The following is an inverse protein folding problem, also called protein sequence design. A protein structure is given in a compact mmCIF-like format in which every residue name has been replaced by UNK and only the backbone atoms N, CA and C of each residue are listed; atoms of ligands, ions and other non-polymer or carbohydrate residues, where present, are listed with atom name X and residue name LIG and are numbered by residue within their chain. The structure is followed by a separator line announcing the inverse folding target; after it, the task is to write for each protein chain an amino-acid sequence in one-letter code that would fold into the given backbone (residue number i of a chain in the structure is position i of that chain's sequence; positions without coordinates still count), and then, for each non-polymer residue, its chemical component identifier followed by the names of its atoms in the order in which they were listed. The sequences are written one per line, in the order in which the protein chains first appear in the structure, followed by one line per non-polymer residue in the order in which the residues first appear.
data_IF_691509021253
#
_entry.id   IF_691509021253
#
_cell.length_a   1.000
_cell.length_b   1.000
_cell.length_c   1.000
_cell.angle_alpha   90.00
_cell.angle_beta   90.00
_cell.angle_gamma   90.00
#
_symmetry.space_group_name_H-M   'P 1'
#
loop_
_entity.id
_entity.type
_entity.pdbx_description
1 polymer ?
#
# COMPACT_ATOMS: atom_id res chain seq x y z
N UNK A 1 3.03 28.74 -17.52
CA UNK A 1 2.94 28.50 -17.72
C UNK A 1 2.92 26.94 -17.55
N UNK A 2 2.55 26.20 -18.11
CA UNK A 2 2.13 25.25 -17.66
C UNK A 2 2.26 24.33 -16.68
N UNK A 3 2.56 25.14 -15.57
CA UNK A 3 2.38 23.96 -14.42
C UNK A 3 1.21 23.93 -13.74
N UNK A 4 0.21 23.89 -14.19
CA UNK A 4 -1.52 23.10 -13.19
C UNK A 4 -1.28 22.18 -13.22
N UNK A 5 -1.06 21.41 -13.88
CA UNK A 5 -0.81 19.68 -14.42
C UNK A 5 -0.11 19.07 -13.09
N UNK A 6 0.99 19.46 -12.77
CA UNK A 6 2.12 19.20 -11.86
C UNK A 6 1.17 19.53 -10.33
N UNK A 7 0.30 20.64 -10.55
CA UNK A 7 -0.13 21.02 -9.15
C UNK A 7 -1.44 19.85 -8.92
N UNK A 8 -2.21 19.96 -9.87
CA UNK A 8 -2.82 18.68 -9.73
C UNK A 8 -2.24 17.53 -9.36
N UNK A 9 -1.62 16.82 -10.02
CA UNK A 9 -0.34 15.91 -9.46
C UNK A 9 -0.03 15.70 -8.29
N UNK A 10 0.52 16.68 -7.42
CA UNK A 10 0.84 17.00 -6.30
C UNK A 10 -0.52 16.15 -5.19
N UNK A 11 -1.69 17.32 -5.51
CA UNK A 11 -3.08 17.02 -4.85
C UNK A 11 -3.33 15.93 -4.69
N UNK A 12 -3.12 15.04 -5.78
CA UNK A 12 -3.60 14.20 -6.07
C UNK A 12 -3.14 13.01 -5.69
N UNK A 13 -3.56 12.09 -5.04
CA UNK A 13 -2.39 10.62 -4.18
C UNK A 13 -2.67 9.73 -5.65
N UNK A 14 -1.14 9.20 -6.73
CA UNK A 14 -1.31 8.12 -7.53
C UNK A 14 -2.69 6.73 -6.55
N UNK A 15 -2.73 6.04 -8.01
CA UNK A 15 -3.50 5.13 -7.84
C UNK A 15 -2.88 4.05 -6.99
N UNK A 16 -1.64 3.82 -7.23
CA UNK A 16 -0.38 2.82 -6.56
C UNK A 16 -0.11 3.59 -4.78
N UNK A 17 -0.35 5.02 -4.54
CA UNK A 17 -0.28 5.33 -3.68
C UNK A 17 -1.38 5.02 -2.59
N UNK A 18 -2.68 5.32 -3.27
CA UNK A 18 -4.12 4.83 -2.58
C UNK A 18 -4.07 3.48 -1.73
N UNK A 19 -3.37 2.50 -2.92
CA UNK A 19 -3.91 1.23 -2.73
C UNK A 19 -2.55 0.82 -1.83
N UNK A 20 -1.59 1.10 -1.62
CA UNK A 20 -0.52 1.13 -0.04
C UNK A 20 -0.74 1.99 0.60
N UNK A 21 -1.12 2.99 0.90
CA UNK A 21 -2.18 4.08 2.40
C UNK A 21 -2.99 2.58 3.07
N UNK A 22 -3.90 1.90 1.82
CA UNK A 22 -5.25 1.30 2.40
C UNK A 22 -5.02 -0.16 2.71
N UNK A 23 -3.47 -1.03 1.99
CA UNK A 23 -3.34 -1.75 2.51
C UNK A 23 -2.19 -1.88 3.70
N UNK A 24 -1.87 -0.52 3.96
CA UNK A 24 -1.07 -0.58 5.10
C UNK A 24 -1.90 -0.55 6.47
N UNK A 25 -3.12 0.38 6.42
CA UNK A 25 -4.12 0.66 7.09
C UNK A 25 -4.61 -1.14 7.59
N UNK A 26 -5.34 -1.68 6.84
CA UNK A 26 -5.50 -3.27 6.69
C UNK A 26 -4.89 -4.27 7.81
N UNK A 27 -3.43 -4.27 7.54
CA UNK A 27 -2.43 -4.88 7.44
C UNK A 27 -1.94 -4.39 9.29
N UNK A 28 -1.92 -2.97 9.67
CA UNK A 28 -1.93 -2.32 11.10
C UNK A 28 -3.18 -2.42 11.94
N UNK A 29 -4.15 -2.65 11.42
CA UNK A 29 -5.46 -2.55 11.99
C UNK A 29 -6.06 -4.41 12.10
N UNK A 30 -5.31 -4.89 11.63
CA UNK A 30 -5.57 -6.31 12.00
C UNK A 30 -6.36 -7.14 10.61
N UNK A 31 -7.15 -6.42 9.96
CA UNK A 31 -7.76 -6.70 8.67
C UNK A 31 -7.31 -7.90 7.88
N UNK A 32 -6.18 -7.53 7.82
CA UNK A 32 -4.80 -8.56 6.76
C UNK A 32 -3.91 -8.71 8.19
N UNK A 33 -4.25 -10.17 8.17
CA UNK A 33 -3.34 -11.02 9.34
C UNK A 33 -2.28 -11.75 8.94
N UNK A 34 -0.72 -11.84 9.68
CA UNK A 34 0.18 -12.02 9.51
C UNK A 34 0.00 -13.32 8.73
N UNK A 35 0.51 -13.62 7.66
CA UNK A 35 0.81 -14.95 7.14
C UNK A 35 -0.76 -15.37 5.77
N UNK A 36 -1.68 -13.81 5.77
CA UNK A 36 -2.20 -14.38 4.97
C UNK A 36 -1.96 -13.97 3.46
N UNK A 37 -2.59 -14.67 2.59
CA UNK A 37 -2.71 -14.50 1.35
C UNK A 37 -2.78 -12.95 0.27
N UNK A 38 -2.13 -12.72 0.09
CA UNK A 38 -2.97 -11.10 -0.83
C UNK A 38 -2.70 -11.51 -2.49
N UNK A 39 -4.15 -11.20 -3.08
CA UNK A 39 -3.81 -11.84 -4.32
C UNK A 39 -3.99 -10.37 -5.00
N UNK A 40 -3.28 -9.63 -6.14
CA UNK A 40 -3.12 -8.69 -7.08
C UNK A 40 -4.47 -8.59 -7.83
N UNK A 41 -5.38 -9.65 -7.86
CA UNK A 41 -6.21 -9.66 -9.01
C UNK A 41 -7.49 -8.96 -8.10
N UNK A 42 -7.58 -9.70 -6.75
CA UNK A 42 -8.69 -9.15 -5.87
C UNK A 42 -8.37 -7.92 -5.49
N UNK A 43 -7.28 -7.31 -5.03
CA UNK A 43 -7.02 -5.71 -4.80
C UNK A 43 -7.65 -4.95 -6.13
N UNK A 44 -7.46 -5.65 -7.22
CA UNK A 44 -7.39 -4.68 -8.78
C UNK A 44 -9.27 -4.48 -8.73
N UNK A 45 -9.77 -5.74 -8.42
CA UNK A 45 -11.03 -5.52 -8.57
C UNK A 45 -11.60 -4.87 -7.48
N UNK A 46 -10.86 -5.20 -6.15
CA UNK A 46 -11.71 -4.03 -4.79
C UNK A 46 -11.24 -2.52 -5.32
N UNK A 47 -10.57 -1.92 -5.92
CA UNK A 47 -10.05 -1.11 -5.81
C UNK A 47 -10.77 -0.20 -7.29
N UNK A 48 -11.30 -1.14 -8.36
CA UNK A 48 -11.77 -1.22 -9.73
C UNK A 48 -10.53 -0.38 -10.50
N UNK A 49 -9.47 -0.87 -10.41
CA UNK A 49 -8.07 -0.51 -11.41
C UNK A 49 -7.51 -1.77 -12.22
N UNK A 50 -6.35 -1.65 -13.14
CA UNK A 50 -5.89 -2.43 -13.39
C UNK A 50 -4.87 -3.31 -12.42
N UNK A 51 -4.43 -3.96 -12.90
CA UNK A 51 -3.30 -4.71 -12.08
C UNK A 51 -2.00 -3.80 -11.71
N UNK A 52 -1.75 -3.33 -12.98
CA UNK A 52 -0.24 -2.57 -13.12
C UNK A 52 -0.23 -1.85 -11.72
N UNK A 53 -0.70 -0.50 -10.99
CA UNK A 53 -1.02 0.02 -10.22
C UNK A 53 -0.50 -0.84 -8.57
N UNK A 54 -1.35 -2.22 -8.64
CA UNK A 54 -1.65 -3.28 -7.43
C UNK A 54 -0.64 -3.69 -7.34
N UNK A 55 0.32 -4.06 -8.34
CA UNK A 55 1.90 -4.95 -8.54
C UNK A 55 2.63 -3.68 -7.93
N UNK A 56 2.29 -2.50 -7.94
CA UNK A 56 3.43 -1.49 -8.29
C UNK A 56 3.27 -1.16 -6.68
N UNK A 57 2.10 -0.83 -5.86
CA UNK A 57 1.69 -0.80 -4.70
C UNK A 57 2.43 -1.67 -3.73
N UNK A 58 2.13 -3.25 -4.08
CA UNK A 58 3.11 -4.65 -3.32
C UNK A 58 4.24 -4.35 -3.24
N UNK A 59 4.74 -3.82 -4.30
CA UNK A 59 6.48 -3.50 -4.27
C UNK A 59 6.58 -2.68 -3.40
N UNK A 60 5.94 -1.78 -2.88
CA UNK A 60 6.24 -0.55 -1.93
C UNK A 60 6.21 -1.20 -0.93
N UNK A 61 5.02 -2.33 -0.54
CA UNK A 61 5.05 -2.89 0.75
C UNK A 61 5.89 -3.67 0.91
N UNK A 62 6.37 -4.42 -0.07
CA UNK A 62 7.64 -5.11 -0.03
C UNK A 62 8.93 -4.67 0.52
N UNK A 63 9.16 -3.30 0.19
CA UNK A 63 10.39 -2.59 0.09
C UNK A 63 10.33 -2.46 2.04
N UNK A 64 9.66 -2.43 2.31
CA UNK A 64 8.69 -1.98 3.96
C UNK A 64 8.55 -2.88 4.83
N UNK A 65 9.27 -3.87 3.88
CA UNK A 65 9.04 -5.36 4.62
C UNK A 65 7.80 -5.94 5.53
N UNK A 66 6.20 -5.28 4.61
CA UNK A 66 4.93 -5.33 5.42
C UNK A 66 4.51 -6.34 4.86
N UNK A 67 5.09 -7.22 3.84
CA UNK A 67 4.65 -8.38 2.54
C UNK A 67 5.81 -8.89 1.93
N UNK A 68 5.75 -10.20 1.76
CA UNK A 68 6.62 -11.08 0.86
C UNK A 68 6.21 -11.52 0.21
N UNK A 69 7.01 -11.26 -1.44
CA UNK A 69 6.41 -12.38 -2.15
C UNK A 69 6.99 -13.54 -2.75
N UNK A 70 6.95 -14.95 -2.41
CA UNK A 70 7.22 -15.85 -2.47
C UNK A 70 6.77 -16.33 -4.15
N UNK A 71 8.03 -17.08 -5.14
CA UNK A 71 7.62 -17.36 -6.29
C UNK A 71 6.87 -18.47 -6.02
N UNK A 72 6.38 -19.38 -5.46
CA UNK A 72 5.57 -20.37 -5.62
C UNK A 72 4.61 -20.09 -4.70
N UNK A 73 4.04 -19.00 -4.19
CA UNK A 73 3.23 -19.14 -3.01
C UNK A 73 2.31 -17.55 -3.39
N UNK A 74 2.97 -16.86 -4.05
CA UNK A 74 2.20 -15.64 -4.05
C UNK A 74 2.90 -14.35 -3.00
N UNK A 75 2.10 -13.40 -2.40
CA UNK A 75 1.98 -12.07 -2.31
C UNK A 75 1.44 -13.06 -0.83
N UNK A 76 2.21 -13.00 0.37
CA UNK A 76 1.88 -12.88 1.77
C UNK A 76 2.06 -11.62 3.24
N UNK A 77 1.34 -11.45 3.85
CA UNK A 77 1.24 -10.37 4.83
C UNK A 77 2.47 -11.03 5.73
N UNK A 78 3.82 -10.10 6.04
CA UNK A 78 4.71 -10.42 6.48
C UNK A 78 4.35 -10.46 8.26
N UNK A 79 4.93 -11.25 9.38
CA UNK A 79 4.93 -10.81 10.20
C UNK A 79 5.80 -9.57 11.45
N UNK A 80 4.73 -8.90 11.18
CA UNK A 80 5.44 -7.25 11.89
C UNK A 80 5.34 -7.15 13.03
N UNK A 81 6.91 -6.66 13.29
CA UNK A 81 7.07 -6.31 14.51
C UNK A 81 6.72 -5.07 14.95
N UNK A 82 6.64 -4.78 16.29
CA UNK A 82 6.16 -3.55 17.00
C UNK A 82 6.80 -2.37 16.26
N UNK A 83 7.95 -2.94 16.20
CA UNK A 83 8.71 -1.32 15.50
C UNK A 83 8.13 -1.00 13.71
N UNK A 84 8.26 -2.07 13.34
CA UNK A 84 7.81 -1.76 11.75
C UNK A 84 6.09 -1.31 11.73
N UNK A 85 5.63 -1.81 13.01
CA UNK A 85 4.33 -1.30 13.20
C UNK A 85 4.29 0.31 13.13
N UNK A 86 4.88 0.87 14.02
CA UNK A 86 5.12 2.35 14.53
C UNK A 86 5.68 3.36 13.42
N UNK A 87 6.34 2.06 12.69
CA UNK A 87 7.07 2.87 11.19
C UNK A 87 5.98 3.24 10.39
N UNK A 88 5.64 1.83 10.24
CA UNK A 88 3.82 2.30 9.04
C UNK A 88 2.85 3.42 9.71
N UNK A 89 2.26 3.22 10.53
CA UNK A 89 1.94 4.19 11.32
C UNK A 89 2.04 5.60 11.02
N UNK A 90 3.89 6.12 11.31
CA UNK A 90 4.19 7.13 10.96
C UNK A 90 4.15 8.06 9.67
N UNK A 91 4.27 6.63 8.61
CA UNK A 91 3.62 6.77 7.47
C UNK A 91 2.62 7.34 6.77
N UNK A 92 1.23 6.74 7.57
CA UNK A 92 0.08 6.59 7.51
C UNK A 92 -0.37 7.99 7.90
N UNK A 93 0.51 8.72 9.10
CA UNK A 93 0.44 9.41 9.96
C UNK A 93 0.81 11.46 9.12
N UNK A 94 1.57 10.80 8.32
CA UNK A 94 2.09 11.75 7.57
C UNK A 94 1.22 11.96 6.03
N UNK A 95 1.10 10.77 5.46
CA UNK A 95 -0.07 10.95 4.47
C UNK A 95 -1.32 11.52 4.48
N UNK A 96 -2.04 11.44 5.90
CA UNK A 96 -3.14 12.06 6.06
C UNK A 96 -3.03 13.52 6.55
N UNK A 97 -2.43 13.93 7.13
CA UNK A 97 -1.76 15.05 7.56
C UNK A 97 -1.62 15.78 6.20
N UNK A 98 -0.65 15.65 5.23
CA UNK A 98 -0.65 15.86 4.17
C UNK A 98 -2.32 15.98 3.18
N UNK A 99 -2.68 15.04 3.49
CA UNK A 99 -4.05 14.80 2.13
C UNK A 99 -5.20 15.85 2.80
N UNK A 100 -4.93 16.27 4.18
CA UNK A 100 -5.91 16.99 5.07
C UNK A 100 -5.92 18.53 4.62
#
# INVERSE_FOLDING_TARGET
MPIPSKTESIQTLSVKDRIYNVVCEWIITGVLKSGEKILDSELAQYFDVSRTPVREAIQMLERQKLVKVIPSRGTIVANIEIEDTEKCYRLLAEIQAFAA
#
